data_IF_522616090509
#
_entry.id   IF_522616090509
#
_cell.length_a   1.000
_cell.length_b   1.000
_cell.length_c   1.000
_cell.angle_alpha   90.00
_cell.angle_beta   90.00
_cell.angle_gamma   90.00
#
_symmetry.space_group_name_H-M   'P 1'
#
loop_
_entity.id
_entity.type
_entity.pdbx_description
1 polymer ?
#
# COMPACT_ATOMS: atom_id res chain seq x y z
N UNK A 1 -9.25 13.40 2.64
CA UNK A 1 -9.09 12.59 3.68
C UNK A 1 -7.94 12.15 3.84
N UNK A 2 -6.96 12.74 5.14
CA UNK A 2 -5.81 12.56 5.30
C UNK A 2 -5.41 11.30 6.27
N UNK A 3 -4.88 10.23 5.60
CA UNK A 3 -4.88 8.92 5.92
C UNK A 3 -3.16 8.54 6.58
N UNK A 4 -2.67 8.86 7.98
CA UNK A 4 -1.49 8.72 8.54
C UNK A 4 -1.08 7.26 8.60
N UNK A 5 0.12 6.86 7.99
CA UNK A 5 1.08 5.88 8.41
C UNK A 5 1.15 5.78 9.66
N UNK A 6 0.36 5.05 10.42
CA UNK A 6 0.89 4.53 12.00
C UNK A 6 2.02 3.23 12.04
N UNK A 7 3.20 3.72 11.63
CA UNK A 7 3.80 2.10 11.56
C UNK A 7 4.01 1.74 13.09
N UNK A 8 2.82 0.72 13.03
CA UNK A 8 2.28 0.48 14.63
C UNK A 8 3.67 -1.55 14.39
N UNK A 9 3.97 -1.96 13.29
CA UNK A 9 4.56 -3.29 13.58
C UNK A 9 6.20 -3.38 12.41
N UNK A 10 6.38 -2.36 11.75
CA UNK A 10 7.71 -2.15 10.74
C UNK A 10 7.37 -0.62 10.44
N UNK A 11 9.31 -0.56 10.49
CA UNK A 11 9.52 0.62 10.38
C UNK A 11 9.61 0.63 8.25
N UNK A 12 8.94 1.37 7.66
CA UNK A 12 9.33 1.26 5.88
C UNK A 12 10.26 2.22 6.20
N UNK A 13 11.93 1.93 5.34
CA UNK A 13 13.14 2.79 5.25
C UNK A 13 12.27 3.75 4.45
N UNK A 14 12.60 5.15 5.55
CA UNK A 14 12.62 6.34 4.98
C UNK A 14 11.44 7.04 5.87
N UNK A 15 10.51 6.46 6.84
CA UNK A 15 9.26 6.90 7.30
C UNK A 15 9.96 6.75 8.83
N UNK A 16 9.66 8.48 9.32
CA UNK A 16 9.92 8.50 10.67
C UNK A 16 8.85 8.39 11.42
N UNK A 17 9.20 6.75 11.69
CA UNK A 17 8.25 6.25 12.43
C UNK A 17 7.96 6.24 13.88
N UNK A 18 6.87 5.84 14.29
CA UNK A 18 6.91 4.90 16.21
C UNK A 18 7.61 3.54 15.81
N UNK A 19 8.31 3.26 16.85
CA UNK A 19 9.05 2.34 17.57
C UNK A 19 8.45 1.14 17.58
N UNK A 20 8.06 0.15 16.71
CA UNK A 20 7.97 -1.10 17.31
C UNK A 20 7.46 -1.76 18.39
N UNK A 21 8.11 -1.09 19.54
CA UNK A 21 7.87 -1.53 20.74
C UNK A 21 6.81 -0.50 21.82
N UNK A 22 6.06 0.23 20.73
CA UNK A 22 5.18 0.72 21.10
C UNK A 22 3.81 0.75 21.79
N UNK A 23 3.10 -0.27 21.04
CA UNK A 23 2.26 -0.57 21.13
C UNK A 23 2.44 -2.32 22.13
N UNK A 24 3.37 -2.43 23.04
CA UNK A 24 3.32 -3.54 24.04
C UNK A 24 1.82 -3.07 24.83
N UNK A 25 1.81 -2.31 25.31
CA UNK A 25 0.72 -1.91 26.40
C UNK A 25 -0.83 -0.99 25.64
N UNK A 26 -1.40 -2.07 25.85
CA UNK A 26 -2.54 -2.03 24.46
C UNK A 26 -3.56 -0.27 25.63
N UNK A 27 -2.61 -0.26 26.27
CA UNK A 27 -3.14 1.08 27.12
C UNK A 27 -2.86 1.97 26.82
N UNK A 28 -2.41 2.44 25.61
CA UNK A 28 -1.78 3.11 25.45
C UNK A 28 -2.01 4.45 23.73
N UNK A 29 -2.88 2.90 23.60
CA UNK A 29 -4.22 3.54 22.16
C UNK A 29 -4.94 4.46 22.21
N UNK A 30 -5.20 4.53 23.53
CA UNK A 30 -6.28 5.84 23.00
C UNK A 30 -5.49 6.95 23.05
N UNK A 31 -4.49 7.26 24.01
CA UNK A 31 -3.71 8.49 23.82
C UNK A 31 -3.07 8.69 22.67
N UNK A 32 -2.76 7.73 21.73
CA UNK A 32 -2.05 7.91 20.52
C UNK A 32 -3.03 8.49 19.68
N UNK A 33 -3.73 7.66 19.44
CA UNK A 33 -5.31 7.74 18.70
C UNK A 33 -5.96 9.54 19.29
N UNK A 34 -5.42 10.22 20.56
CA UNK A 34 -5.86 10.71 20.41
C UNK A 34 -5.03 12.39 20.36
N UNK A 35 -4.11 12.18 19.75
CA UNK A 35 -2.96 12.62 19.52
C UNK A 35 -3.20 13.12 17.77
N UNK A 36 -3.32 12.10 17.31
CA UNK A 36 -3.60 11.86 15.58
C UNK A 36 -5.15 12.82 15.55
N UNK A 37 -6.22 12.09 16.65
CA UNK A 37 -7.77 13.12 16.11
C UNK A 37 -7.00 14.61 16.90
N UNK A 38 -6.55 14.92 17.25
CA UNK A 38 -6.08 16.96 17.41
C UNK A 38 -4.88 16.97 16.02
N UNK A 39 -4.65 16.57 15.42
CA UNK A 39 -3.63 16.45 14.42
C UNK A 39 -4.96 16.26 12.91
N UNK A 40 -5.90 16.25 13.43
CA UNK A 40 -7.05 16.07 12.29
C UNK A 40 -7.44 15.13 11.23
N UNK A 41 -6.54 13.82 11.58
CA UNK A 41 -6.26 12.56 11.02
C UNK A 41 -7.23 12.05 11.23
N UNK A 42 -7.99 11.37 9.86
CA UNK A 42 -9.16 10.64 10.33
C UNK A 42 -9.17 8.99 9.52
N UNK A 43 -7.90 9.14 9.37
CA UNK A 43 -7.80 7.41 8.61
C UNK A 43 -5.97 6.63 8.94
N UNK A 44 -6.36 5.64 10.04
CA UNK A 44 -5.06 5.21 10.44
C UNK A 44 -4.73 3.63 9.66
N UNK A 45 -3.27 3.86 9.06
CA UNK A 45 -2.77 2.97 8.58
C UNK A 45 -1.75 1.91 9.10
N UNK A 46 -2.16 0.47 9.05
CA UNK A 46 -1.88 -0.66 9.69
C UNK A 46 -0.71 -1.67 8.68
N UNK A 47 0.35 -2.15 9.52
CA UNK A 47 1.51 -2.80 8.52
C UNK A 47 1.52 -4.07 8.78
N UNK A 48 2.11 -5.05 8.51
CA UNK A 48 2.22 -6.45 8.20
C UNK A 48 3.38 -6.27 9.87
N UNK A 49 2.92 -7.51 10.29
CA UNK A 49 3.31 -7.33 12.18
C UNK A 49 2.56 -7.24 12.66
N UNK A 50 1.43 -6.78 12.67
CA UNK A 50 0.38 -6.41 13.74
C UNK A 50 -0.25 -8.08 14.01
N UNK A 51 -0.79 -8.21 15.27
CA UNK A 51 -1.61 -9.25 15.71
C UNK A 51 -2.90 -8.90 15.30
N UNK A 52 -3.72 -10.07 15.11
CA UNK A 52 -5.09 -9.72 14.89
C UNK A 52 -5.64 -8.92 15.88
N UNK A 53 -5.29 -9.67 17.27
CA UNK A 53 -5.92 -8.35 18.40
C UNK A 53 -5.81 -7.23 18.80
N UNK A 54 -4.60 -7.06 18.77
CA UNK A 54 -3.93 -5.48 18.49
C UNK A 54 -5.09 -4.93 17.63
N UNK A 55 -4.86 -5.32 16.46
CA UNK A 55 -5.49 -4.66 15.10
C UNK A 55 -7.03 -4.32 15.70
N UNK A 56 -7.63 -5.32 15.99
CA UNK A 56 -9.09 -5.28 16.43
C UNK A 56 -9.29 -4.16 17.29
N UNK A 57 -8.36 -4.18 18.74
CA UNK A 57 -8.38 -3.36 19.75
C UNK A 57 -8.30 -1.86 18.98
N UNK A 58 -7.01 -1.68 18.58
CA UNK A 58 -7.00 -0.52 17.72
C UNK A 58 -7.62 0.17 16.58
N UNK A 59 -8.32 -0.92 15.68
CA UNK A 59 -9.36 -0.53 14.78
C UNK A 59 -10.96 0.00 16.10
N UNK A 60 -11.23 -0.72 16.71
CA UNK A 60 -12.63 -0.41 17.67
C UNK A 60 -12.36 0.81 18.28
N UNK A 61 -10.97 1.18 18.84
CA UNK A 61 -10.76 2.27 19.39
C UNK A 61 -10.28 3.86 18.62
N UNK A 62 -10.22 3.04 17.31
CA UNK A 62 -10.40 4.25 15.95
C UNK A 62 -11.67 4.60 15.15
N UNK A 63 -12.58 3.63 15.15
CA UNK A 63 -13.93 3.76 15.05
C UNK A 63 -14.62 4.65 16.09
N UNK A 64 -14.69 4.64 17.29
CA UNK A 64 -14.80 5.51 18.68
C UNK A 64 -14.97 7.07 18.30
N UNK A 65 -14.00 7.04 17.47
CA UNK A 65 -12.96 8.64 17.21
C UNK A 65 -13.73 8.83 15.68
N UNK A 66 -14.81 8.22 15.40
CA UNK A 66 -14.67 8.37 13.76
C UNK A 66 -13.87 8.15 12.51
N UNK A 67 -12.45 7.50 13.26
CA UNK A 67 -11.42 7.01 12.31
C UNK A 67 -11.63 6.39 11.32
N UNK A 68 -11.24 6.13 9.95
CA UNK A 68 -11.38 5.13 9.11
C UNK A 68 -10.05 4.25 9.43
N UNK A 69 -10.03 2.73 9.04
CA UNK A 69 -8.63 1.93 9.14
C UNK A 69 -8.46 1.36 8.08
N UNK A 70 -7.15 1.28 7.53
CA UNK A 70 -6.42 0.69 6.45
C UNK A 70 -5.36 -0.72 6.60
N UNK A 71 -5.17 -1.52 5.99
CA UNK A 71 -4.21 -2.37 5.99
C UNK A 71 -3.27 -2.63 4.89
N UNK A 72 -1.93 -2.55 5.34
CA UNK A 72 -1.21 -3.66 4.34
C UNK A 72 -0.39 -4.63 5.02
N UNK A 73 -0.97 -5.81 4.73
CA UNK A 73 -0.22 -7.20 5.66
C UNK A 73 0.51 -8.21 4.05
N UNK A 74 0.72 -7.39 3.05
CA UNK A 74 1.48 -8.26 2.57
C UNK A 74 0.81 -8.90 1.44
N UNK A 75 0.72 -10.29 1.60
CA UNK A 75 0.62 -11.46 1.18
C UNK A 75 -0.90 -11.86 1.60
N UNK A 76 -1.07 -11.41 3.20
CA UNK A 76 -2.14 -11.38 3.93
C UNK A 76 -3.40 -10.29 3.29
N UNK A 77 -2.94 -9.56 2.32
CA UNK A 77 -4.28 -8.19 1.83
C UNK A 77 -5.27 -9.03 1.24
N UNK A 78 -6.61 -8.42 1.87
CA UNK A 78 -7.80 -9.24 0.83
C UNK A 78 -8.14 -10.27 1.72
N UNK A 79 -7.34 -10.94 2.94
CA UNK A 79 -7.61 -11.83 3.58
C UNK A 79 -9.60 -11.74 4.61
N UNK A 80 -10.45 -12.58 3.53
CA UNK A 80 -11.75 -12.25 4.57
C UNK A 80 -11.96 -12.36 6.12
N UNK A 81 -11.06 -12.98 6.40
CA UNK A 81 -11.32 -13.61 8.07
C UNK A 81 -10.61 -12.38 8.98
N UNK A 82 -9.28 -12.45 8.07
CA UNK A 82 -9.07 -11.07 9.23
C UNK A 82 -9.88 -9.67 9.45
N UNK A 83 -10.25 -9.73 8.19
CA UNK A 83 -11.06 -8.35 8.08
C UNK A 83 -11.92 -8.11 9.04
N UNK A 84 -12.67 -9.17 9.05
CA UNK A 84 -14.28 -9.53 9.84
C UNK A 84 -13.65 -9.44 11.03
N UNK A 85 -12.81 -9.96 11.31
CA UNK A 85 -12.77 -9.99 12.94
C UNK A 85 -11.81 -8.96 13.51
N UNK A 86 -11.24 -8.15 12.76
CA UNK A 86 -10.79 -6.82 13.27
C UNK A 86 -11.04 -5.86 12.92
N UNK A 87 -12.34 -6.05 12.11
CA UNK A 87 -13.60 -4.54 11.79
C UNK A 87 -12.91 -4.06 10.68
N UNK A 88 -11.65 -3.67 10.04
CA UNK A 88 -10.57 -3.09 9.12
C UNK A 88 -12.04 -3.00 7.95
N UNK A 89 -11.46 -1.20 7.66
CA UNK A 89 -12.24 -0.59 6.73
C UNK A 89 -12.08 -0.91 5.52
N UNK A 90 -10.71 -1.14 4.51
CA UNK A 90 -10.25 -0.64 3.92
C UNK A 90 -8.94 -1.78 3.59
N UNK A 91 -8.37 -2.29 2.39
CA UNK A 91 -7.08 -2.57 2.09
C UNK A 91 -6.23 -2.11 1.04
N UNK A 92 -4.85 -1.25 1.68
CA UNK A 92 -4.01 -0.99 0.12
C UNK A 92 -3.71 -2.63 -0.10
N UNK A 93 -3.16 -2.21 -1.71
CA UNK A 93 -2.97 -2.76 -2.30
C UNK A 93 -3.81 -4.29 -3.22
N UNK A 94 -4.32 -4.50 -4.33
CA UNK A 94 -5.38 -5.41 -4.45
C UNK A 94 -4.26 -7.15 -4.41
N UNK A 95 -4.91 -7.48 -2.87
CA UNK A 95 -4.28 -8.58 -2.73
C UNK A 95 -2.81 -9.15 -3.13
N UNK A 96 -2.22 -10.27 -2.11
CA UNK A 96 -1.40 -10.82 -2.59
C UNK A 96 -0.81 -11.13 -3.82
N UNK A 97 0.03 -12.05 -4.31
CA UNK A 97 0.45 -12.76 -5.25
C UNK A 97 -0.84 -13.76 -6.09
N UNK A 98 -1.47 -13.72 -5.35
CA UNK A 98 -2.42 -14.45 -5.40
C UNK A 98 -4.05 -14.12 -6.36
N UNK A 99 -4.89 -15.23 -6.96
CA UNK A 99 -6.28 -14.57 -7.17
C UNK A 99 -6.86 -14.34 -6.42
N UNK A 100 -7.83 -13.35 -6.09
CA UNK A 100 -8.73 -13.55 -5.05
C UNK A 100 -9.70 -13.57 -5.06
N UNK A 101 -10.62 -14.96 -4.54
CA UNK A 101 -11.92 -15.57 -4.96
C UNK A 101 -12.98 -13.68 -5.25
N UNK A 102 -13.98 -14.13 -5.32
CA UNK A 102 -14.66 -13.02 -6.03
C UNK A 102 -15.83 -12.46 -4.86
N UNK A 103 -15.99 -13.75 -4.29
CA UNK A 103 -17.09 -14.00 -2.57
C UNK A 103 -16.13 -12.60 -1.53
N UNK A 104 -15.03 -12.17 -1.74
CA UNK A 104 -14.11 -11.23 -0.67
C UNK A 104 -14.59 -9.64 -1.23
N UNK A 105 -14.84 -9.89 -2.55
CA UNK A 105 -15.30 -8.22 -3.10
C UNK A 105 -16.69 -8.36 -3.29
N UNK A 106 -17.62 -9.32 -3.00
CA UNK A 106 -19.28 -9.22 -2.54
C UNK A 106 -19.27 -9.17 -1.40
N UNK A 107 -18.48 -9.78 -0.55
CA UNK A 107 -18.33 -9.08 1.27
C UNK A 107 -17.88 -8.02 1.15
N UNK A 108 -16.66 -7.37 0.78
CA UNK A 108 -16.64 -6.21 0.65
C UNK A 108 -17.62 -4.96 0.11
N UNK A 109 -18.11 -5.27 -0.87
CA UNK A 109 -19.19 -4.27 -1.19
C UNK A 109 -20.52 -4.48 -0.16
N UNK A 110 -20.86 -5.80 0.34
CA UNK A 110 -21.91 -5.83 0.97
C UNK A 110 -21.54 -4.80 2.89
N UNK A 111 -20.31 -5.08 3.21
CA UNK A 111 -20.18 -4.59 4.38
C UNK A 111 -19.54 -2.83 4.20
N UNK A 112 -19.56 -2.51 2.88
CA UNK A 112 -19.55 -0.77 2.38
C UNK A 112 -17.78 -1.07 2.81
N UNK A 113 -17.09 -1.71 2.47
CA UNK A 113 -15.71 -1.98 2.61
C UNK A 113 -14.64 -1.04 1.35
N UNK A 114 -13.69 -0.51 1.53
CA UNK A 114 -13.36 0.11 0.31
C UNK A 114 -11.43 -0.60 0.20
N UNK A 115 -10.91 -0.82 -1.06
CA UNK A 115 -9.65 -1.05 -1.91
C UNK A 115 -9.07 0.62 -2.15
N UNK A 116 -7.86 0.60 -1.99
CA UNK A 116 -6.65 1.20 -2.42
C UNK A 116 -6.24 0.26 -3.32
N UNK A 117 -6.13 0.52 -4.77
CA UNK A 117 -5.96 -0.05 -5.31
C UNK A 117 -3.82 -0.32 -5.96
N UNK A 118 -3.61 1.10 -5.50
CA UNK A 118 -2.15 1.10 -6.08
C UNK A 118 -1.47 0.39 -7.16
N UNK A 119 -2.59 0.17 -8.26
CA UNK A 119 -2.06 -0.76 -9.83
C UNK A 119 -0.80 -0.15 -10.29
N UNK A 120 0.41 1.03 -9.97
CA UNK A 120 1.30 1.23 -9.99
C UNK A 120 2.30 0.48 -9.55
N UNK A 121 2.03 0.00 -7.92
CA UNK A 121 2.54 -0.85 -7.09
C UNK A 121 2.76 -2.14 -8.18
N UNK A 122 1.68 -2.90 -8.06
CA UNK A 122 1.31 -3.91 -8.59
C UNK A 122 2.77 -3.94 -10.24
N UNK A 123 2.29 -3.09 -10.59
CA UNK A 123 3.51 -3.08 -12.37
C UNK A 123 4.95 -3.01 -11.38
N UNK A 124 5.26 -2.58 -10.85
CA UNK A 124 6.94 -2.24 -10.30
C UNK A 124 6.67 -3.69 -9.61
N UNK A 125 6.19 -4.25 -8.73
CA UNK A 125 6.63 -5.27 -7.85
C UNK A 125 6.49 -6.54 -8.77
N UNK A 126 5.70 -6.58 -9.91
CA UNK A 126 6.14 -7.29 -11.00
C UNK A 126 7.30 -7.31 -11.42
N UNK A 127 8.29 -6.20 -11.58
CA UNK A 127 9.45 -6.12 -12.20
C UNK A 127 9.53 -6.03 -14.00
N UNK A 128 7.84 -5.20 -14.37
CA UNK A 128 7.61 -4.80 -15.57
C UNK A 128 8.43 -4.34 -16.25
N UNK A 129 9.07 -3.11 -15.32
CA UNK A 129 9.92 -1.70 -15.54
C UNK A 129 11.19 -2.17 -15.38
N UNK A 130 11.68 -2.92 -14.74
CA UNK A 130 13.15 -3.75 -14.97
C UNK A 130 13.50 -4.69 -16.62
N UNK A 131 12.08 -5.19 -16.92
CA UNK A 131 12.31 -6.58 -17.74
C UNK A 131 11.61 -5.79 -19.08
N UNK A 132 10.33 -4.89 -19.32
CA UNK A 132 9.77 -4.40 -20.14
C UNK A 132 10.00 -2.84 -20.66
N UNK A 133 10.54 -2.40 -19.70
CA UNK A 133 10.47 -0.40 -19.55
C UNK A 133 11.86 -0.17 -20.83
N UNK A 134 12.91 -1.04 -20.89
CA UNK A 134 14.17 -0.64 -21.35
C UNK A 134 13.66 -0.29 -22.80
N UNK A 135 12.60 -1.14 -22.96
CA UNK A 135 12.34 -0.56 -24.74
C UNK A 135 11.21 0.42 -24.60
N UNK A 136 10.24 0.25 -23.76
CA UNK A 136 8.99 1.25 -23.62
C UNK A 136 9.13 2.97 -23.10
N UNK A 137 10.46 2.92 -22.59
CA UNK A 137 10.82 4.34 -22.63
C UNK A 137 10.14 5.31 -21.09
N UNK A 138 9.78 4.56 -20.42
CA UNK A 138 8.86 4.92 -19.18
C UNK A 138 9.61 5.88 -18.72
N UNK A 139 11.04 4.89 -18.10
CA UNK A 139 11.88 5.78 -17.18
C UNK A 139 12.68 6.62 -17.95
N UNK A 140 12.69 6.52 -19.04
CA UNK A 140 13.19 7.77 -20.43
C UNK A 140 11.99 9.19 -20.27
N UNK A 141 11.55 9.30 -19.85
CA UNK A 141 9.95 10.17 -19.72
C UNK A 141 10.99 11.45 -19.28
N UNK A 142 10.78 12.86 -20.02
CA UNK A 142 11.37 13.82 -19.67
C UNK A 142 11.09 13.98 -17.72
N UNK A 143 9.59 14.15 -17.68
CA UNK A 143 9.25 14.32 -16.17
C UNK A 143 9.59 13.25 -15.15
N UNK A 144 9.86 12.40 -15.28
CA UNK A 144 10.55 11.48 -14.48
C UNK A 144 11.83 11.19 -14.41
N UNK A 145 12.67 11.80 -15.27
CA UNK A 145 13.81 12.07 -15.52
C UNK A 145 14.34 13.34 -14.76
N UNK A 146 13.28 14.65 -14.78
CA UNK A 146 13.17 15.52 -14.15
C UNK A 146 13.16 15.42 -12.29
N UNK A 147 12.10 14.50 -12.22
CA UNK A 147 11.71 14.00 -10.70
C UNK A 147 13.04 13.37 -10.01
N UNK A 148 13.61 12.08 -10.81
CA UNK A 148 14.15 11.26 -10.16
C UNK A 148 15.84 11.53 -10.24
N UNK A 149 15.78 12.15 -11.19
CA UNK A 149 17.47 12.23 -12.11
C UNK A 149 17.77 11.67 -13.23
N UNK A 150 18.68 11.90 -14.11
CA UNK A 150 19.34 10.91 -14.91
C UNK A 150 20.14 9.55 -14.16
N UNK A 151 20.87 10.38 -13.12
CA UNK A 151 21.68 9.20 -12.96
C UNK A 151 21.59 8.19 -11.91
N UNK A 152 20.10 8.45 -11.44
CA UNK A 152 19.58 7.58 -10.36
C UNK A 152 18.64 6.73 -11.35
N UNK A 153 18.08 6.82 -12.41
CA UNK A 153 17.56 6.29 -13.54
C UNK A 153 18.84 5.11 -14.36
N UNK A 154 19.79 5.88 -14.38
CA UNK A 154 21.29 4.89 -14.81
C UNK A 154 21.48 4.12 -13.85
N UNK A 155 21.91 4.10 -12.64
CA UNK A 155 22.17 3.37 -11.49
C UNK A 155 20.79 2.46 -11.69
N UNK A 156 19.49 2.42 -11.57
CA UNK A 156 18.91 1.80 -11.45
C UNK A 156 18.74 0.49 -12.49
N UNK A 157 19.15 1.11 -13.92
CA UNK A 157 19.22 -0.29 -15.11
C UNK A 157 19.97 -0.82 -15.14
N UNK A 158 21.49 0.18 -14.80
CA UNK A 158 23.19 -0.60 -14.51
C UNK A 158 22.71 -1.83 -13.70
N UNK A 159 21.92 -2.06 -12.47
CA UNK A 159 21.63 -2.78 -11.54
C UNK A 159 20.52 -4.15 -11.53
N UNK A 160 20.15 -3.47 -12.52
CA UNK A 160 18.33 -4.27 -13.23
C UNK A 160 18.40 -6.00 -12.92
N UNK A 161 19.47 -6.55 -13.31
CA UNK A 161 19.61 -7.74 -13.58
C UNK A 161 19.42 -8.29 -11.83
N UNK A 162 20.80 -7.71 -11.20
CA UNK A 162 20.97 -7.98 -9.92
C UNK A 162 19.55 -7.86 -9.38
N UNK A 163 18.59 -6.82 -8.92
CA UNK A 163 17.69 -6.10 -8.70
C UNK A 163 16.90 -7.20 -8.73
N UNK A 164 16.64 -8.07 -10.22
CA UNK A 164 15.70 -8.84 -10.65
C UNK A 164 15.85 -10.35 -10.22
N UNK A 165 16.99 -10.77 -9.90
CA UNK A 165 17.50 -12.15 -9.39
C UNK A 165 17.15 -11.49 -7.63
N UNK A 166 17.64 -10.78 -6.88
CA UNK A 166 17.09 -10.51 -5.59
C UNK A 166 15.86 -10.24 -5.42
N UNK A 167 14.66 -9.54 -6.21
CA UNK A 167 13.51 -9.28 -5.76
C UNK A 167 12.60 -10.55 -6.25
N UNK A 168 12.84 -11.25 -7.12
CA UNK A 168 11.83 -11.86 -8.38
C UNK A 168 12.17 -13.03 -8.11
N UNK A 169 13.70 -13.72 -8.89
CA UNK A 169 13.89 -14.89 -9.28
C UNK A 169 15.33 -15.51 -8.45
N UNK A 170 15.33 -15.11 -8.03
CA UNK A 170 16.88 -15.56 -6.99
C UNK A 170 16.14 -16.98 -5.87
N UNK A 171 17.00 -17.95 -5.51
CA UNK A 171 16.61 -18.89 -5.10
C UNK A 171 16.47 -18.41 -3.38
N UNK A 172 16.45 -17.03 -3.36
CA UNK A 172 16.25 -16.69 -1.57
C UNK A 172 15.68 -15.66 -2.29
N UNK A 173 15.37 -14.85 -3.03
CA UNK A 173 14.33 -14.06 -3.56
C UNK A 173 13.72 -13.31 -2.67
N UNK A 174 13.77 -12.27 -1.76
CA UNK A 174 13.33 -11.45 -0.94
C UNK A 174 11.69 -11.60 -1.04
N UNK A 175 10.83 -11.37 -2.10
CA UNK A 175 9.47 -11.62 -2.50
C UNK A 175 9.15 -13.11 -1.69
N UNK A 176 9.94 -14.07 -2.78
CA UNK A 176 9.59 -15.66 -2.11
C UNK A 176 9.95 -15.55 -0.80
N UNK A 177 10.66 -15.32 -0.02
CA UNK A 177 11.31 -15.84 1.65
C UNK A 177 9.82 -14.57 2.06
N UNK A 178 9.51 -13.58 1.75
CA UNK A 178 8.23 -13.03 2.41
C UNK A 178 6.49 -13.73 2.02
N UNK A 179 6.77 -15.22 1.33
CA UNK A 179 5.57 -15.76 1.11
C UNK A 179 4.85 -15.21 -0.18
N UNK A 180 4.93 -13.98 -0.78
CA UNK A 180 4.68 -13.55 -2.46
C UNK A 180 4.96 -14.87 -3.24
N UNK A 181 5.22 -16.54 -3.16
CA UNK A 181 5.36 -17.47 -4.21
C UNK A 181 6.46 -16.87 -5.32
N UNK A 182 5.78 -17.21 -6.36
CA UNK A 182 6.23 -17.17 -7.97
C UNK A 182 5.49 -15.51 -8.07
N UNK A 183 6.21 -15.02 -8.27
CA UNK A 183 6.21 -13.82 -8.79
C UNK A 183 6.39 -13.82 -10.06
N UNK A 184 6.23 -14.58 -10.83
CA UNK A 184 6.18 -14.57 -12.93
C UNK A 184 4.99 -14.72 -12.76
N UNK A 185 4.23 -14.86 -11.90
CA UNK A 185 2.64 -14.82 -11.86
C UNK A 185 2.25 -13.55 -11.62
N UNK A 186 2.64 -12.15 -10.76
CA UNK A 186 2.04 -11.35 -9.66
C UNK A 186 0.99 -10.60 -10.52
N UNK A 187 1.85 -9.95 -11.78
CA UNK A 187 1.25 -9.14 -12.54
C UNK A 187 -0.15 -9.44 -13.33
N UNK A 188 -0.42 -10.92 -13.15
CA UNK A 188 -1.71 -11.45 -13.62
C UNK A 188 -2.59 -11.64 -12.23
N UNK A 189 -2.14 -11.67 -11.92
CA UNK A 189 -3.43 -11.88 -10.60
C UNK A 189 -3.60 -10.23 -10.26
N UNK A 190 -2.91 -9.86 -9.58
CA UNK A 190 -2.79 -8.29 -9.55
C UNK A 190 -4.28 -7.63 -10.45
N UNK A 191 -3.42 -7.69 -11.81
CA UNK A 191 -4.84 -7.34 -12.92
C UNK A 191 -5.82 -7.85 -12.92
N UNK A 192 -6.19 -9.50 -12.39
CA UNK A 192 -7.48 -10.10 -12.58
C UNK A 192 -7.97 -9.53 -11.27
N UNK A 193 -7.16 -9.19 -10.28
CA UNK A 193 -7.84 -8.72 -8.51
C UNK A 193 -8.71 -7.54 -9.31
N UNK A 194 -7.70 -6.75 -10.04
CA UNK A 194 -8.02 -5.29 -10.42
C UNK A 194 -9.38 -5.19 -11.16
N UNK A 195 -9.52 -6.11 -11.89
CA UNK A 195 -10.83 -6.29 -12.71
C UNK A 195 -12.16 -7.12 -11.82
N UNK A 196 -11.68 -8.03 -11.14
CA UNK A 196 -12.51 -8.23 -10.03
C UNK A 196 -13.33 -7.36 -9.19
N UNK A 197 -12.14 -6.46 -8.37
CA UNK A 197 -12.48 -5.53 -7.90
C UNK A 197 -13.77 -4.44 -8.54
N UNK A 198 -12.66 -4.02 -9.34
CA UNK A 198 -14.03 -3.00 -10.52
C UNK A 198 -15.21 -3.32 -11.07
N UNK A 199 -15.44 -5.03 -12.00
CA UNK A 199 -16.54 -5.21 -11.71
C UNK A 199 -17.58 -5.75 -10.72
N UNK A 200 -17.09 -5.73 -9.26
CA UNK A 200 -18.17 -5.87 -8.18
C UNK A 200 -18.59 -4.68 -7.91
N UNK A 201 -17.89 -4.09 -7.87
CA UNK A 201 -18.63 -2.70 -7.52
C UNK A 201 -18.20 -2.09 -6.07
N UNK A 202 -17.53 -2.36 -5.15
CA UNK A 202 -16.84 -2.35 -4.12
C UNK A 202 -15.79 -0.70 -4.76
N UNK A 203 -16.01 -0.43 -3.17
CA UNK A 203 -15.53 1.68 -3.27
C UNK A 203 -14.01 1.85 -3.39
N UNK A 204 -13.70 2.11 -4.53
CA UNK A 204 -11.92 2.24 -5.22
C UNK A 204 -11.62 3.44 -4.61
N UNK A 205 -10.31 3.68 -4.15
CA UNK A 205 -9.67 4.23 -4.27
C UNK A 205 -8.31 4.32 -5.00
N UNK A 206 -7.93 5.57 -5.95
CA UNK A 206 -6.24 5.52 -6.74
C UNK A 206 -5.28 5.79 -5.38
N UNK A 207 -4.18 4.92 -5.45
CA UNK A 207 -2.91 5.25 -4.74
C UNK A 207 -1.65 4.90 -5.51
N UNK A 208 -0.43 5.70 -5.41
CA UNK A 208 0.48 5.32 -6.49
C UNK A 208 2.04 4.57 -5.67
N UNK A 209 1.79 4.58 -3.93
CA UNK A 209 2.56 4.03 -3.14
C UNK A 209 4.22 4.50 -2.85
N UNK A 210 4.28 5.47 -3.48
CA UNK A 210 5.22 6.16 -3.62
C UNK A 210 6.26 6.63 -2.52
N UNK A 211 7.58 6.24 -2.77
CA UNK A 211 8.87 6.88 -3.60
C UNK A 211 9.10 5.77 -4.75
N UNK A 212 8.55 4.75 -4.41
CA UNK A 212 9.41 3.55 -5.77
C UNK A 212 9.64 3.93 -7.24
N UNK A 213 10.89 4.04 -7.58
CA UNK A 213 10.91 4.51 -8.80
C UNK A 213 10.19 3.52 -10.27
N UNK A 214 9.21 4.61 -10.65
CA UNK A 214 8.43 5.22 -11.81
C UNK A 214 7.15 5.01 -10.81
N UNK A 215 6.68 4.84 -9.69
CA UNK A 215 5.27 5.15 -9.02
C UNK A 215 5.57 7.25 -8.72
N UNK A 216 4.81 7.49 -9.44
CA UNK A 216 3.81 9.39 -9.53
C UNK A 216 4.22 9.45 -8.11
N UNK A 217 5.35 10.29 -7.43
CA UNK A 217 4.77 11.45 -6.45
C UNK A 217 4.58 12.95 -7.60
N UNK A 218 3.70 13.93 -7.44
CA UNK A 218 3.64 14.78 -7.92
C UNK A 218 4.01 15.84 -6.96
N UNK A 219 4.88 16.44 -7.58
CA UNK A 219 5.54 17.91 -7.35
C UNK A 219 5.90 18.20 -5.64
N UNK A 220 6.96 16.65 -5.24
CA UNK A 220 7.71 17.08 -4.40
C UNK A 220 7.24 17.67 -2.83
N UNK A 221 5.87 17.32 -2.74
CA UNK A 221 4.96 18.08 -1.06
C UNK A 221 3.36 16.84 -1.56
N UNK A 222 3.34 16.21 -2.38
CA UNK A 222 1.93 15.69 -2.76
C UNK A 222 2.10 13.95 -2.74
N UNK A 223 1.61 13.44 -1.10
CA UNK A 223 1.11 12.28 -0.52
C UNK A 223 2.02 12.51 0.81
N UNK A 224 2.53 13.29 1.70
CA UNK A 224 3.09 13.34 3.01
C UNK A 224 2.64 14.56 3.42
N UNK A 225 1.43 14.92 4.37
CA UNK A 225 1.75 16.13 5.39
C UNK A 225 2.51 15.61 6.85
N UNK A 226 3.47 15.94 6.65
CA UNK A 226 4.18 16.00 7.96
C UNK A 226 3.61 16.57 9.17
N UNK A 227 3.06 15.97 10.12
CA UNK A 227 2.47 16.70 11.22
C UNK A 227 3.33 17.44 12.31
N UNK A 228 3.01 18.20 13.54
CA UNK A 228 3.91 19.19 13.86
C UNK A 228 4.50 17.95 14.64
N UNK A 229 4.80 17.03 15.18
CA UNK A 229 5.43 15.85 15.81
C UNK A 229 6.22 14.70 14.75
N UNK A 230 6.50 15.07 13.27
CA UNK A 230 6.83 14.43 12.35
C UNK A 230 6.26 13.17 11.79
N UNK A 231 4.98 13.21 12.27
CA UNK A 231 4.08 12.18 11.60
C UNK A 231 3.99 12.15 10.23
N UNK A 232 4.48 11.58 8.95
CA UNK A 232 3.52 11.81 7.92
C UNK A 232 2.42 10.92 6.89
N UNK A 233 1.62 11.84 6.15
CA UNK A 233 0.21 11.16 5.70
C UNK A 233 -0.24 11.42 4.55
N UNK A 234 -0.93 9.92 4.12
CA UNK A 234 -1.43 9.76 2.41
C UNK A 234 -2.08 10.64 2.38
N UNK A 235 -2.45 11.17 1.23
CA UNK A 235 -3.60 11.79 0.39
C UNK A 235 -4.18 10.87 -0.45
N UNK A 236 -5.67 10.74 -0.43
CA UNK A 236 -6.27 9.79 -1.49
C UNK A 236 -7.52 10.42 -2.28
N UNK A 237 -7.58 10.38 -3.57
CA UNK A 237 -8.17 10.98 -4.24
C UNK A 237 -9.39 10.21 -4.62
N UNK A 238 -10.60 10.76 -5.33
CA UNK A 238 -11.92 10.03 -5.24
C UNK A 238 -11.51 9.05 -6.94
N UNK A 239 -12.49 8.35 -6.73
CA UNK A 239 -12.39 7.29 -8.18
C UNK A 239 -12.82 8.04 -9.18
N UNK A 240 -13.45 8.91 -9.30
CA UNK A 240 -13.29 10.24 -10.35
C UNK A 240 -12.18 10.29 -11.21
N UNK A 241 -11.28 10.41 -10.32
CA UNK A 241 -10.03 11.04 -10.69
C UNK A 241 -8.96 9.72 -11.49
N UNK A 242 -9.66 8.75 -11.07
CA UNK A 242 -8.69 6.98 -11.24
C UNK A 242 -8.97 7.10 -12.77
N UNK A 243 -10.23 7.26 -12.92
CA UNK A 243 -11.13 6.81 -14.37
C UNK A 243 -10.39 7.25 -15.56
N UNK A 244 -9.65 8.58 -15.48
CA UNK A 244 -8.88 8.73 -16.46
C UNK A 244 -7.60 8.42 -17.22
N UNK A 245 -7.50 7.15 -16.18
CA UNK A 245 -6.33 6.23 -16.81
C UNK A 245 -6.52 4.88 -17.91
N UNK A 246 -7.73 4.94 -18.00
CA UNK A 246 -8.74 3.90 -18.81
C UNK A 246 -8.94 4.19 -20.27
N UNK A 247 -8.98 5.31 -20.43
CA UNK A 247 -9.27 6.11 -21.80
C UNK A 247 -7.64 6.40 -22.21
#
# INVERSE_FOLDING_TARGET
>A
MFVVGAPITQRPTGWGGIDPNIITEYDNIPDYLGEYQDDGIKMIKLYRGISVQVAWRLIEDAHKRGMKTVADLWSMNLDAMWMRNTGLDGWAHLGGPHVVPEAMFDMMKEDGRFIVTTVVLGEVLAGTRITEDKDRGFLRNPLVVDIYGRKEIEKYYANAAKGREYFYTGKEAFYQAQGFGEMTRYRRNFLINVKRDYDSGVLLAGGTDAPYLGSWQRDGRSSTFQSRHGHQGLLLRSAKSVATWFE
#
